data_IF_403499533510
#
_entry.id   IF_403499533510
#
_cell.length_a   1.000
_cell.length_b   1.000
_cell.length_c   1.000
_cell.angle_alpha   90.00
_cell.angle_beta   90.00
_cell.angle_gamma   90.00
#
_symmetry.space_group_name_H-M   'P 1'
#
loop_
_entity.id
_entity.type
_entity.pdbx_description
1 polymer ?
#
# COMPACT_ATOMS: atom_id res chain seq x y z
N UNK A 1 10.37 9.05 29.18
CA UNK A 1 10.98 8.76 27.49
C UNK A 1 9.44 7.85 26.76
N UNK A 2 8.90 8.01 26.04
CA UNK A 2 8.17 7.57 25.31
C UNK A 2 8.88 5.81 24.72
N UNK A 3 8.40 4.52 25.09
CA UNK A 3 8.92 3.61 24.39
C UNK A 3 8.77 3.58 23.01
N UNK A 4 9.61 3.39 22.37
CA UNK A 4 9.76 3.31 20.84
C UNK A 4 8.33 2.65 20.04
N UNK A 5 7.48 1.84 20.75
CA UNK A 5 6.65 0.80 20.58
C UNK A 5 5.32 1.35 20.85
N UNK A 6 5.00 2.91 21.60
CA UNK A 6 4.15 3.71 21.57
C UNK A 6 4.23 4.22 20.63
N UNK A 7 5.07 5.26 20.18
CA UNK A 7 5.39 6.18 18.76
C UNK A 7 5.08 5.50 17.81
N UNK A 8 5.66 4.29 17.42
CA UNK A 8 5.18 3.41 16.99
C UNK A 8 3.72 2.84 16.35
N UNK A 9 2.96 2.99 17.36
CA UNK A 9 1.52 2.98 17.37
C UNK A 9 1.24 3.91 17.12
N UNK A 10 1.29 4.77 17.65
CA UNK A 10 0.20 6.27 17.33
C UNK A 10 0.63 6.51 15.97
N UNK A 11 2.55 6.49 15.40
CA UNK A 11 2.20 6.51 13.88
C UNK A 11 1.31 5.82 13.12
N UNK A 12 1.31 4.40 13.61
CA UNK A 12 0.09 3.04 12.84
C UNK A 12 -1.32 3.82 12.75
N UNK A 13 -1.63 4.35 13.68
CA UNK A 13 -2.87 4.90 13.81
C UNK A 13 -3.56 6.08 13.09
N UNK A 14 -2.47 7.02 12.98
CA UNK A 14 -2.10 8.27 11.85
C UNK A 14 -1.88 7.47 10.35
N UNK A 15 -1.30 6.29 10.06
CA UNK A 15 -1.28 6.39 9.01
C UNK A 15 -2.50 5.75 8.61
N UNK A 16 -3.15 4.66 9.61
CA UNK A 16 -4.54 4.28 9.13
C UNK A 16 -5.56 5.16 8.69
N UNK A 17 -5.67 6.27 9.89
CA UNK A 17 -6.69 7.30 9.34
C UNK A 17 -6.16 7.86 8.27
N UNK A 18 -4.94 8.37 7.75
CA UNK A 18 -4.53 8.96 6.09
C UNK A 18 -5.06 7.96 5.20
N UNK A 19 -5.28 6.80 5.45
CA UNK A 19 -5.01 5.98 4.25
C UNK A 19 -6.94 5.45 4.28
N UNK A 20 -7.72 5.67 5.29
CA UNK A 20 -8.80 5.82 4.83
C UNK A 20 -9.50 7.65 4.05
N UNK A 21 -8.90 8.33 4.55
CA UNK A 21 -9.05 9.48 3.98
C UNK A 21 -8.60 9.51 2.67
N UNK A 22 -7.14 8.65 2.51
CA UNK A 22 -7.05 8.39 0.86
C UNK A 22 -8.02 7.89 0.42
N UNK A 23 -8.36 6.49 0.50
CA UNK A 23 -10.03 5.70 0.19
C UNK A 23 -11.03 6.27 0.06
N UNK A 24 -11.57 7.43 0.48
CA UNK A 24 -12.49 8.36 0.17
C UNK A 24 -12.45 8.97 -0.74
N UNK A 25 -11.05 9.58 -0.78
CA UNK A 25 -11.02 10.56 -1.71
C UNK A 25 -11.12 9.53 -3.17
N UNK A 26 -10.39 8.58 -3.35
CA UNK A 26 -10.48 7.94 -4.37
C UNK A 26 -11.61 7.53 -4.99
N UNK A 27 -12.58 7.04 -4.04
CA UNK A 27 -13.87 6.68 -4.36
C UNK A 27 -14.34 7.75 -4.92
N UNK A 28 -14.67 9.13 -3.90
CA UNK A 28 -14.70 10.62 -4.53
C UNK A 28 -14.80 10.62 -5.94
N UNK A 29 -13.05 9.93 -6.52
CA UNK A 29 -12.56 11.13 -7.74
C UNK A 29 -13.33 9.89 -8.57
N UNK A 30 -13.61 8.28 -8.37
CA UNK A 30 -13.69 7.96 -9.33
C UNK A 30 -15.59 7.94 -9.27
N UNK A 31 -16.43 8.90 -8.64
CA UNK A 31 -17.83 9.28 -8.67
C UNK A 31 -17.79 10.20 -9.51
N UNK A 32 -16.92 11.48 -9.89
CA UNK A 32 -17.04 12.66 -10.12
C UNK A 32 -15.92 12.77 -11.46
N UNK A 33 -15.55 12.15 -11.75
CA UNK A 33 -14.35 11.83 -13.10
C UNK A 33 -15.11 11.61 -14.81
N UNK A 34 -16.27 11.14 -14.41
CA UNK A 34 -17.13 11.32 -15.40
C UNK A 34 -17.71 12.75 -15.97
N UNK A 35 -17.97 13.37 -14.80
CA UNK A 35 -18.81 14.44 -14.79
C UNK A 35 -18.40 15.62 -15.10
N UNK A 36 -16.75 15.94 -14.93
CA UNK A 36 -16.42 17.14 -14.77
C UNK A 36 -14.96 16.97 -14.95
N UNK A 37 -13.74 16.94 -15.96
CA UNK A 37 -12.36 16.52 -15.98
C UNK A 37 -11.40 17.60 -14.83
N UNK A 38 -11.77 18.65 -14.86
CA UNK A 38 -11.06 19.98 -13.71
C UNK A 38 -11.24 19.43 -12.50
N UNK A 39 -12.68 18.86 -11.79
CA UNK A 39 -12.83 18.72 -10.89
C UNK A 39 -12.46 17.68 -9.78
N UNK A 40 -11.82 16.53 -11.23
CA UNK A 40 -11.33 15.18 -10.89
C UNK A 40 -9.83 15.25 -10.13
N UNK A 41 -9.28 16.61 -10.32
CA UNK A 41 -7.95 16.97 -9.86
C UNK A 41 -7.41 16.58 -8.37
N UNK A 42 -8.50 17.59 -7.87
CA UNK A 42 -8.40 17.86 -6.52
C UNK A 42 -8.77 16.30 -5.68
N UNK A 43 -9.44 15.77 -5.39
CA UNK A 43 -9.44 14.42 -5.12
C UNK A 43 -8.35 12.91 -5.29
N UNK A 44 -8.24 13.29 -5.89
CA UNK A 44 -6.77 12.32 -6.37
C UNK A 44 -5.51 12.69 -6.10
N UNK A 45 -5.10 14.54 -6.09
CA UNK A 45 -4.18 15.16 -5.24
C UNK A 45 -4.13 14.45 -3.81
N UNK A 46 -5.24 14.95 -3.31
CA UNK A 46 -5.65 14.36 -1.63
C UNK A 46 -5.49 12.81 -1.58
N UNK A 47 -5.71 12.18 -2.19
CA UNK A 47 -5.24 10.87 -2.01
C UNK A 47 -3.58 10.46 -2.49
N UNK A 48 -3.25 10.68 -3.12
CA UNK A 48 -1.38 10.62 -3.51
C UNK A 48 -0.81 11.65 -2.14
N UNK A 49 -1.28 12.70 -2.16
CA UNK A 49 0.00 13.07 -0.33
C UNK A 49 -1.03 11.98 0.63
N UNK A 50 -2.16 11.46 1.14
CA UNK A 50 -2.31 11.16 1.82
C UNK A 50 -1.81 9.46 1.51
N UNK A 51 -1.65 8.70 0.55
CA UNK A 51 -1.18 7.35 0.74
C UNK A 51 0.50 7.55 0.72
N UNK A 52 1.02 8.96 0.39
CA UNK A 52 2.54 9.09 0.82
C UNK A 52 2.60 9.36 2.51
N UNK A 53 2.01 10.03 2.96
CA UNK A 53 2.20 9.80 4.52
C UNK A 53 1.44 8.53 5.33
N UNK A 54 0.44 7.52 4.67
CA UNK A 54 0.05 7.22 5.49
C UNK A 54 1.46 5.61 5.49
N UNK A 55 2.52 5.51 4.11
CA UNK A 55 3.33 4.96 3.92
C UNK A 55 4.27 5.37 4.99
N UNK A 56 4.71 6.52 4.85
CA UNK A 56 6.21 6.87 5.73
C UNK A 56 5.84 6.48 6.98
N UNK A 57 4.14 6.72 7.78
CA UNK A 57 4.23 6.50 9.07
C UNK A 57 4.15 4.98 9.02
N UNK A 58 4.42 4.21 7.93
CA UNK A 58 4.48 2.86 8.60
C UNK A 58 5.57 2.59 8.76
N UNK A 59 7.04 3.32 8.29
CA UNK A 59 8.33 2.94 8.84
C UNK A 59 8.76 2.52 10.20
N UNK A 60 8.15 3.47 11.18
CA UNK A 60 8.18 2.77 12.53
C UNK A 60 7.38 1.95 12.96
N UNK A 61 6.47 1.59 12.21
CA UNK A 61 5.80 0.09 12.60
C UNK A 61 6.32 -1.07 12.00
N UNK A 62 7.11 -0.80 11.16
CA UNK A 62 7.93 -2.09 10.56
C UNK A 62 9.09 -2.17 11.42
N UNK A 63 9.70 -1.16 11.94
CA UNK A 63 10.54 -1.25 12.45
C UNK A 63 10.49 -2.36 14.12
N UNK A 64 9.43 -1.72 14.78
CA UNK A 64 8.60 -2.31 15.99
C UNK A 64 8.12 -3.14 15.82
N UNK A 65 7.27 -3.98 14.53
CA UNK A 65 7.31 -5.22 14.58
C UNK A 65 8.85 -6.50 13.99
N UNK A 66 10.10 -5.88 13.33
CA UNK A 66 10.97 -6.42 13.40
C UNK A 66 11.82 -6.43 14.76
N UNK A 67 11.88 -5.88 15.59
CA UNK A 67 12.29 -5.66 16.85
C UNK A 67 11.65 -7.19 17.65
N UNK A 68 10.36 -7.00 17.62
CA UNK A 68 9.66 -7.61 18.48
C UNK A 68 9.54 -9.24 17.84
N UNK A 69 9.87 -9.36 16.43
CA UNK A 69 9.85 -10.62 16.04
C UNK A 69 11.11 -10.98 16.10
N UNK A 70 12.48 -10.25 16.49
CA UNK A 70 14.18 -10.77 17.20
C UNK A 70 13.85 -10.39 18.63
N UNK A 71 13.08 -10.53 19.25
CA UNK A 71 13.04 -10.73 20.95
C UNK A 71 12.46 -11.79 20.83
N UNK A 72 11.12 -12.21 20.24
CA UNK A 72 10.92 -13.99 19.73
C UNK A 72 11.55 -15.04 19.33
N UNK A 73 12.89 -14.65 19.74
CA UNK A 73 14.22 -15.75 19.08
C UNK A 73 14.29 -16.27 18.09
N UNK A 74 13.37 -15.44 16.92
CA UNK A 74 12.97 -16.32 15.64
C UNK A 74 14.20 -15.87 14.41
N UNK A 75 14.86 -16.48 13.94
CA UNK A 75 15.52 -16.37 13.13
C UNK A 75 15.47 -15.37 11.97
N UNK A 76 15.12 -14.24 12.14
CA UNK A 76 15.60 -12.84 10.84
C UNK A 76 16.32 -12.55 10.42
N UNK A 77 17.01 -12.22 9.50
CA UNK A 77 17.81 -11.16 8.96
C UNK A 77 17.43 -9.50 9.08
N UNK A 78 18.45 -8.85 8.76
CA UNK A 78 18.16 -7.40 8.91
C UNK A 78 17.53 -7.39 7.31
N UNK A 79 18.11 -8.00 6.23
CA UNK A 79 17.37 -8.03 5.35
C UNK A 79 15.90 -7.71 4.92
N UNK A 80 15.09 -8.65 5.77
CA UNK A 80 13.83 -8.89 6.08
C UNK A 80 13.24 -7.37 6.44
N UNK A 81 13.78 -6.58 7.34
CA UNK A 81 13.68 -5.20 7.84
C UNK A 81 14.07 -4.35 6.63
N UNK A 82 14.79 -4.10 5.98
CA UNK A 82 15.03 -3.84 4.63
C UNK A 82 14.59 -3.84 3.53
N UNK A 83 13.61 -4.83 3.24
CA UNK A 83 12.74 -5.53 2.37
C UNK A 83 11.38 -4.32 2.61
N UNK A 84 11.41 -4.45 4.02
CA UNK A 84 9.61 -3.61 4.53
C UNK A 84 10.22 -2.58 4.56
N UNK A 85 11.15 -1.72 4.93
CA UNK A 85 11.46 -0.22 4.94
C UNK A 85 11.32 0.18 3.06
N UNK A 86 12.54 -0.77 2.54
CA UNK A 86 12.79 -0.50 1.56
C UNK A 86 11.27 -0.13 -0.01
N UNK A 87 10.73 -1.38 0.42
CA UNK A 87 9.27 -1.31 -0.27
C UNK A 87 8.70 0.05 0.18
N UNK A 88 8.12 0.58 1.21
CA UNK A 88 7.44 1.92 1.67
C UNK A 88 8.22 3.14 1.28
N UNK A 89 9.49 3.17 1.33
CA UNK A 89 10.27 4.27 0.72
C UNK A 89 9.51 4.08 -0.91
N UNK A 90 10.22 3.04 -1.29
CA UNK A 90 10.10 3.02 -3.26
C UNK A 90 9.06 3.66 -3.39
N UNK A 91 7.42 2.99 -2.53
CA UNK A 91 5.88 3.53 -2.75
C UNK A 91 5.96 5.08 -3.20
N UNK A 92 6.90 5.55 -1.73
CA UNK A 92 6.63 7.24 -1.64
C UNK A 92 7.25 7.85 -2.88
N UNK A 93 8.17 7.35 -2.99
CA UNK A 93 9.49 8.23 -3.96
C UNK A 93 8.71 7.72 -5.40
N UNK A 94 7.49 6.53 -5.62
CA UNK A 94 7.25 6.60 -6.94
C UNK A 94 6.02 7.70 -6.82
N UNK A 95 4.76 7.75 -5.79
CA UNK A 95 4.00 8.35 -5.98
C UNK A 95 5.05 10.03 -5.93
N UNK A 96 5.73 10.44 -5.46
CA UNK A 96 6.36 11.69 -5.91
C UNK A 96 6.49 11.86 -6.71
N UNK A 97 7.59 10.68 -7.58
CA UNK A 97 7.79 11.00 -9.54
C UNK A 97 6.18 11.09 -9.69
N UNK A 98 4.83 10.48 -9.33
CA UNK A 98 3.98 10.79 -10.34
C UNK A 98 3.29 12.39 -10.34
N UNK A 99 3.75 13.55 -9.18
CA UNK A 99 3.32 14.57 -9.83
C UNK A 99 3.93 15.35 -10.69
N UNK A 100 5.72 15.39 -11.01
CA UNK A 100 5.71 15.62 -12.27
C UNK A 100 5.62 15.05 -13.55
N UNK A 101 5.33 13.67 -13.26
CA UNK A 101 4.23 12.89 -14.35
C UNK A 101 5.01 12.31 -14.75
N UNK A 102 6.61 12.02 -14.03
CA UNK A 102 7.58 11.13 -14.56
C UNK A 102 6.80 9.61 -14.93
N UNK A 103 6.70 9.32 -13.72
CA UNK A 103 5.19 7.79 -13.64
C UNK A 103 4.36 7.45 -14.09
N UNK A 104 3.83 6.77 -14.62
CA UNK A 104 2.76 6.07 -14.77
C UNK A 104 1.84 6.16 -13.36
N UNK A 105 0.61 6.75 -13.02
CA UNK A 105 -0.07 6.53 -12.21
C UNK A 105 0.17 5.20 -11.21
N UNK A 106 -0.09 4.17 -11.69
CA UNK A 106 0.03 2.89 -11.04
C UNK A 106 1.29 2.18 -10.54
N UNK A 107 2.21 2.76 -11.20
CA UNK A 107 3.50 2.09 -11.17
C UNK A 107 4.29 2.05 -9.29
N UNK A 108 3.56 2.89 -8.22
CA UNK A 108 3.88 2.79 -6.91
C UNK A 108 3.07 1.24 -6.24
N UNK A 109 2.22 0.81 -6.96
CA UNK A 109 1.49 -0.66 -6.65
C UNK A 109 2.19 -1.64 -6.42
N UNK A 110 3.57 -1.60 -7.61
CA UNK A 110 4.12 -2.68 -7.34
C UNK A 110 5.48 -2.65 -5.93
N UNK A 111 5.77 -1.82 -5.25
CA UNK A 111 6.52 -1.74 -4.31
C UNK A 111 5.72 -1.85 -3.35
N UNK A 112 4.47 -1.44 -2.98
CA UNK A 112 3.52 -1.75 -2.19
C UNK A 112 3.13 -3.29 -2.46
N UNK A 113 2.67 -3.91 -3.27
CA UNK A 113 2.78 -5.50 -3.38
C UNK A 113 3.63 -6.16 -2.49
N UNK A 114 5.31 -5.97 -2.97
CA UNK A 114 6.32 -6.04 -1.67
C UNK A 114 6.09 -5.92 -0.76
N UNK A 115 5.31 -4.75 -0.32
CA UNK A 115 5.03 -4.82 1.06
C UNK A 115 4.27 -5.18 1.57
N UNK A 116 2.99 -5.79 0.61
CA UNK A 116 1.98 -6.81 1.20
C UNK A 116 2.28 -8.09 1.11
N UNK A 117 3.66 -8.72 0.76
CA UNK A 117 4.35 -10.14 0.80
C UNK A 117 4.67 -10.19 2.13
N UNK A 118 5.34 -8.68 2.97
CA UNK A 118 6.16 -8.57 3.93
C UNK A 118 5.55 -8.41 5.00
N UNK A 119 4.33 -7.62 4.81
CA UNK A 119 3.11 -7.96 5.63
C UNK A 119 2.82 -9.26 5.92
N UNK A 120 2.42 -10.26 5.49
CA UNK A 120 2.31 -11.40 5.35
C UNK A 120 3.28 -12.42 6.24
N UNK A 121 4.68 -12.23 6.04
CA UNK A 121 5.77 -13.10 6.91
C UNK A 121 5.83 -12.74 7.82
N UNK A 122 5.49 -11.11 8.50
CA UNK A 122 5.27 -10.50 9.91
C UNK A 122 3.89 -11.04 10.77
N UNK A 123 3.20 -11.23 9.98
CA UNK A 123 1.99 -12.02 10.45
C UNK A 123 2.25 -13.60 10.92
N UNK A 124 2.62 -13.89 9.72
CA UNK A 124 2.93 -15.77 9.85
C UNK A 124 4.30 -15.55 11.58
N UNK A 125 4.84 -14.46 11.64
CA UNK A 125 6.06 -14.37 12.61
C UNK A 125 5.58 -14.24 13.84
N UNK A 126 4.92 -13.17 13.62
CA UNK A 126 4.32 -12.62 15.33
C UNK A 126 3.09 -13.60 16.05
N UNK A 127 3.23 -14.43 15.79
CA UNK A 127 2.04 -15.52 16.65
C UNK A 127 1.98 -15.27 18.23
N UNK A 128 3.06 -14.89 19.16
CA UNK A 128 2.59 -14.48 20.39
C UNK A 128 2.39 -12.94 20.65
N UNK A 129 2.64 -12.20 20.19
CA UNK A 129 2.80 -10.89 19.74
C UNK A 129 0.98 -11.05 19.41
N UNK A 130 0.74 -11.04 18.23
CA UNK A 130 -0.96 -10.31 17.45
C UNK A 130 -1.57 -11.59 17.80
N UNK A 131 -2.69 -11.50 18.03
CA UNK A 131 -4.17 -12.42 18.30
C UNK A 131 -3.78 -13.27 16.82
N UNK A 132 -4.67 -14.43 16.44
CA UNK A 132 -4.86 -15.55 15.73
C UNK A 132 -6.21 -14.54 14.48
N UNK A 133 -7.04 -13.78 15.15
CA UNK A 133 -7.73 -13.25 14.14
C UNK A 133 -7.32 -12.05 13.12
N UNK A 134 -6.56 -10.89 14.17
CA UNK A 134 -5.65 -10.40 13.60
C UNK A 134 -4.21 -10.36 12.41
N UNK A 135 -3.62 -11.26 12.73
CA UNK A 135 -3.13 -12.47 12.00
C UNK A 135 -3.44 -12.48 10.88
N UNK A 136 -4.55 -13.33 10.39
CA UNK A 136 -5.17 -13.52 9.61
C UNK A 136 -5.63 -12.55 8.84
N UNK A 137 -6.30 -11.24 9.01
CA UNK A 137 -6.65 -9.86 8.85
C UNK A 137 -5.21 -9.20 8.16
N UNK A 138 -4.21 -9.59 8.86
CA UNK A 138 -3.12 -8.96 8.20
C UNK A 138 -2.71 -9.82 6.66
N UNK A 139 -2.84 -10.82 6.80
CA UNK A 139 -2.86 -12.22 5.60
C UNK A 139 -3.66 -11.60 4.26
N UNK A 140 -4.56 -11.66 4.95
CA UNK A 140 -5.85 -11.00 3.83
C UNK A 140 -4.96 -9.86 3.39
N UNK A 141 -4.78 -8.73 3.97
CA UNK A 141 -4.52 -7.50 3.46
C UNK A 141 -3.46 -7.29 2.52
N UNK A 142 -2.52 -8.08 3.11
CA UNK A 142 -1.06 -8.29 2.44
C UNK A 142 -0.92 -9.19 0.96
N UNK A 143 -2.63 -9.80 0.70
CA UNK A 143 -2.56 -10.95 -0.06
C UNK A 143 -3.21 -9.75 -1.11
N UNK A 144 -4.33 -9.04 -0.79
CA UNK A 144 -4.63 -7.92 -1.88
C UNK A 144 -3.70 -6.68 -1.81
N UNK A 145 -2.54 -6.72 -1.23
CA UNK A 145 -1.65 -5.52 -1.78
C UNK A 145 -0.82 -6.33 -2.56
N UNK A 146 -0.84 -7.94 -3.01
CA UNK A 146 0.14 -8.16 -3.49
C UNK A 146 -1.07 -8.25 -5.35
N UNK A 147 -2.09 -8.92 -4.96
CA UNK A 147 -2.70 -8.65 -6.57
C UNK A 147 -2.73 -7.25 -7.13
N UNK A 148 -3.08 -6.15 -6.21
CA UNK A 148 -3.05 -5.21 -6.70
C UNK A 148 -1.97 -4.47 -7.18
N UNK A 149 -0.41 -4.78 -6.56
CA UNK A 149 0.90 -4.79 -7.01
C UNK A 149 1.00 -5.61 -8.11
N UNK A 150 0.69 -6.57 -8.60
CA UNK A 150 0.56 -7.87 -9.92
C UNK A 150 0.09 -6.75 -10.80
N UNK A 151 -0.79 -5.83 -10.75
CA UNK A 151 -1.46 -5.15 -12.33
C UNK A 151 -1.00 -4.58 -12.85
N UNK A 152 0.43 -3.34 -12.39
CA UNK A 152 1.01 -2.68 -13.44
C UNK A 152 1.98 -3.65 -14.02
N UNK A 153 2.58 -4.93 -13.05
CA UNK A 153 3.38 -5.81 -13.84
C UNK A 153 2.48 -6.65 -14.85
N UNK A 154 1.49 -7.36 -14.64
CA UNK A 154 0.65 -8.04 -15.77
C UNK A 154 -0.21 -7.12 -16.89
N UNK A 155 -0.31 -5.82 -16.71
CA UNK A 155 -0.67 -4.54 -17.61
C UNK A 155 0.09 -4.70 -18.74
N UNK A 156 1.67 -4.17 -18.47
CA UNK A 156 2.59 -4.00 -18.97
C UNK A 156 3.12 -5.64 -19.77
N UNK A 157 2.73 -7.01 -19.38
CA UNK A 157 3.56 -7.89 -20.24
C UNK A 157 2.14 -8.37 -21.12
N UNK A 158 0.50 -8.39 -20.59
CA UNK A 158 -0.89 -8.42 -21.46
C UNK A 158 -1.24 -7.29 -22.30
N UNK A 159 -1.02 -6.52 -21.47
CA UNK A 159 -2.35 -5.39 -22.76
C UNK A 159 -1.04 -4.41 -23.32
N UNK A 160 -0.67 -3.60 -22.85
CA UNK A 160 0.25 -2.39 -22.54
C UNK A 160 1.48 -2.09 -22.22
N UNK A 161 2.81 -1.95 -22.91
CA UNK A 161 4.22 -1.67 -22.22
C UNK A 161 4.32 0.01 -21.78
N UNK A 162 2.62 0.59 -22.42
CA UNK A 162 2.72 2.08 -21.96
C UNK A 162 3.05 2.68 -20.69
N UNK A 163 2.78 2.17 -20.16
CA UNK A 163 3.12 2.29 -18.42
C UNK A 163 4.27 2.23 -17.86
N UNK A 164 5.25 1.59 -18.08
CA UNK A 164 6.56 1.57 -18.21
C UNK A 164 7.58 3.05 -19.09
N UNK A 165 6.55 4.58 -20.22
CA UNK A 165 7.16 4.85 -20.61
C UNK A 165 7.61 6.02 -19.74
N UNK A 166 8.82 6.93 -20.12
CA UNK A 166 9.13 8.05 -19.44
C UNK A 166 9.24 8.92 -20.16
N UNK A 167 8.85 9.65 -20.02
CA UNK A 167 7.64 10.53 -19.47
C UNK A 167 6.22 9.82 -18.96
N UNK A 168 5.42 9.86 -17.97
CA UNK A 168 4.18 9.31 -18.19
C UNK A 168 3.56 9.56 -19.94
N UNK A 169 3.11 8.56 -20.27
CA UNK A 169 1.94 8.84 -21.30
C UNK A 169 0.84 9.77 -21.10
N UNK A 170 0.41 10.33 -22.37
CA UNK A 170 -0.60 11.22 -21.88
C UNK A 170 -1.91 11.05 -22.16
N UNK A 171 -2.91 11.23 -21.38
CA UNK A 171 -4.82 10.77 -21.59
C UNK A 171 -5.02 10.19 -22.66
N UNK A 172 -4.80 11.17 -24.04
CA UNK A 172 -4.90 10.67 -25.74
C UNK A 172 -3.90 9.37 -25.68
N UNK A 173 -2.92 9.09 -25.47
CA UNK A 173 -2.50 8.11 -25.97
C UNK A 173 -2.93 6.77 -24.93
N UNK A 174 -3.40 6.67 -23.70
CA UNK A 174 -3.99 5.59 -22.90
C UNK A 174 -5.51 5.49 -23.64
N UNK A 175 -6.29 6.71 -24.08
CA UNK A 175 -7.61 6.30 -24.35
C UNK A 175 -7.29 5.49 -25.72
N UNK A 176 -6.21 5.42 -26.08
CA UNK A 176 -6.01 4.59 -27.96
C UNK A 176 -6.19 2.53 -27.20
N UNK A 177 -5.82 2.60 -26.43
CA UNK A 177 -5.35 0.99 -25.59
C UNK A 177 -6.48 0.44 -25.74
N UNK A 178 -6.96 -0.89 -26.13
CA UNK A 178 -8.02 -1.40 -26.26
C UNK A 178 -8.49 -1.89 -24.65
N UNK A 179 -9.56 -1.19 -24.29
CA UNK A 179 -9.83 -1.51 -22.92
C UNK A 179 -10.73 -2.95 -23.08
N UNK A 180 -11.50 -2.97 -23.85
CA UNK A 180 -12.66 -4.61 -24.04
C UNK A 180 -11.70 -5.80 -24.18
N UNK A 181 -10.15 -5.92 -24.66
CA UNK A 181 -9.49 -6.74 -24.43
C UNK A 181 -9.39 -7.77 -23.18
N UNK A 182 -9.53 -9.02 -23.34
CA UNK A 182 -9.60 -10.21 -22.13
C UNK A 182 -8.60 -9.90 -21.20
N UNK A 183 -7.38 -9.98 -21.56
CA UNK A 183 -5.98 -9.48 -20.95
C UNK A 183 -6.38 -8.15 -20.07
N UNK A 184 -7.04 -7.03 -20.56
CA UNK A 184 -7.48 -5.89 -20.10
C UNK A 184 -8.00 -6.24 -18.74
N UNK A 185 -9.24 -6.83 -19.15
CA UNK A 185 -10.65 -7.00 -18.37
C UNK A 185 -9.74 -7.45 -16.89
N UNK A 186 -9.08 -8.94 -17.60
CA UNK A 186 -8.70 -9.65 -16.25
C UNK A 186 -7.42 -8.89 -15.53
N UNK A 187 -6.54 -8.47 -15.66
CA UNK A 187 -5.72 -7.58 -15.07
C UNK A 187 -6.70 -6.62 -14.39
N UNK A 188 -7.41 -5.62 -14.56
CA UNK A 188 -8.26 -4.91 -13.83
C UNK A 188 -9.25 -5.34 -13.26
N UNK A 189 -9.60 -6.52 -13.04
CA UNK A 189 -9.94 -7.59 -12.02
C UNK A 189 -9.14 -7.34 -11.12
N UNK A 190 -8.15 -8.15 -11.15
CA UNK A 190 -7.21 -8.64 -9.85
C UNK A 190 -6.72 -6.63 -9.49
N UNK A 191 -6.41 -5.95 -9.94
CA UNK A 191 -6.62 -4.74 -9.58
C UNK A 191 -7.72 -4.45 -8.51
N UNK A 192 -9.22 -4.66 -8.89
CA UNK A 192 -10.13 -4.36 -7.93
C UNK A 192 -10.21 -5.14 -7.26
N UNK A 193 -10.25 -6.47 -7.36
CA UNK A 193 -10.16 -7.56 -6.38
C UNK A 193 -8.83 -6.97 -4.67
N UNK A 194 -7.60 -6.67 -5.50
CA UNK A 194 -6.77 -6.33 -4.93
C UNK A 194 -6.59 -5.12 -3.73
N UNK A 195 -7.35 -3.99 -4.74
CA UNK A 195 -7.94 -2.90 -3.94
C UNK A 195 -9.16 -2.93 -2.66
N UNK A 196 -9.79 -3.66 -3.23
CA UNK A 196 -10.81 -3.97 -1.99
C UNK A 196 -10.46 -5.00 -0.60
N UNK A 197 -9.60 -5.79 -1.34
CA UNK A 197 -9.13 -6.74 0.53
C UNK A 197 -7.77 -5.94 0.66
N UNK A 198 -7.04 -4.67 -0.07
CA UNK A 198 -5.63 -4.76 0.22
C UNK A 198 -5.71 -3.44 0.68
N UNK A 199 -6.02 -2.74 -0.15
CA UNK A 199 -6.25 -1.21 -0.86
C UNK A 199 -7.01 -0.30 0.92
N UNK A 200 -8.26 -0.54 1.02
CA UNK A 200 -9.11 -0.48 1.47
C UNK A 200 -8.91 -1.04 3.15
N UNK A 201 -8.57 -2.27 3.45
CA UNK A 201 -8.39 -2.83 4.35
C UNK A 201 -7.30 -2.57 5.21
N UNK A 202 -5.75 -2.01 4.51
CA UNK A 202 -5.06 -1.86 5.02
C UNK A 202 -4.79 -0.73 6.32
N UNK A 203 -5.58 0.42 5.90
CA UNK A 203 -5.99 1.38 7.12
C UNK A 203 -6.72 0.69 8.31
N UNK A 204 -7.02 0.00 7.91
CA UNK A 204 -7.96 -1.18 9.40
C UNK A 204 -7.49 -1.10 9.75
N UNK A 205 -6.69 -2.48 9.49
CA UNK A 205 -5.41 -3.48 9.74
C UNK A 205 -4.19 -2.40 10.36
N UNK A 206 -3.70 -1.36 9.93
CA UNK A 206 -2.90 -0.75 10.18
C UNK A 206 -3.38 -0.02 11.75
N UNK A 207 -4.54 0.65 11.74
CA UNK A 207 -5.23 0.96 13.05
C UNK A 207 -5.41 0.03 14.27
N UNK A 208 -5.70 -1.12 13.93
CA UNK A 208 -5.84 -1.92 14.92
C UNK A 208 -4.30 -2.94 15.55
N UNK A 209 -3.12 -2.80 14.50
CA UNK A 209 -1.88 -3.36 14.74
C UNK A 209 -1.55 -1.78 15.80
N UNK A 210 -1.87 -0.79 15.55
CA UNK A 210 -1.37 0.59 16.44
C UNK A 210 -1.95 0.21 17.70
N UNK A 211 -3.07 0.42 17.98
CA UNK A 211 -3.33 -0.44 19.06
C UNK A 211 -3.02 -1.35 20.35
N UNK A 212 -2.79 -1.93 19.31
CA UNK A 212 -1.90 -3.47 20.05
C UNK A 212 -0.51 -2.53 20.42
N UNK A 213 0.21 -1.98 19.75
CA UNK A 213 1.38 -1.93 20.11
C UNK A 213 1.31 -0.57 21.01
N UNK A 214 0.34 0.31 21.09
CA UNK A 214 0.24 0.81 22.21
C UNK A 214 -0.27 0.17 23.18
N UNK A 215 -0.76 -0.47 23.59
CA UNK A 215 -0.95 -1.41 24.73
C UNK A 215 0.17 -2.46 25.01
N UNK A 216 1.21 -2.95 24.18
CA UNK A 216 2.44 -3.38 24.59
C UNK A 216 3.23 -2.91 25.60
N UNK A 217 3.20 -3.82 26.91
CA UNK A 217 4.33 -3.72 28.03
C UNK A 217 5.48 -3.86 27.79
N UNK A 218 5.96 -4.32 26.47
CA UNK A 218 7.59 -4.52 26.05
C UNK A 218 8.00 -3.60 26.37
N UNK A 219 9.07 -3.63 27.29
CA UNK A 219 10.13 -2.32 27.38
C UNK A 219 11.23 -2.37 26.70
#
# INVERSE_FOLDING_TARGET
MNSPYRTAGRAAIASGILGMIAYFSLIGFLLIRNQDSQNGTLPIRVHDSCVIFQFLFLIPVSIALFKIIKEQNLKITQAFLNVGIGALCFTVLFLLLIFPKILADTLYMAPQGVFGAWVIVACWRLKVFIPQWLRWFGIIVGSGLILAGLFPIGYGIFVDNVIFHIPAPSDEVMDKIPAETTANIVVHLFLYIGSFIGVLTLPVWTILIGVRLLRSKIE
#
